data_IF_748207713639
#
_entry.id   IF_748207713639
#
_cell.length_a   1.000
_cell.length_b   1.000
_cell.length_c   1.000
_cell.angle_alpha   90.00
_cell.angle_beta   90.00
_cell.angle_gamma   90.00
#
_symmetry.space_group_name_H-M   'P 1'
#
loop_
_entity.id
_entity.type
_entity.pdbx_description
1 polymer ?
#
# COMPACT_ATOMS: atom_id res chain seq x y z
N UNK A 1 1.71 8.65 10.49
CA UNK A 1 2.35 9.80 10.04
C UNK A 1 1.77 10.44 9.34
N UNK A 2 1.29 11.82 9.39
CA UNK A 2 0.33 12.50 8.84
C UNK A 2 0.76 12.97 7.05
N UNK A 3 -0.41 12.33 6.45
CA UNK A 3 -0.04 12.70 4.64
C UNK A 3 0.51 13.29 4.52
N UNK A 4 0.08 14.78 4.68
CA UNK A 4 0.49 16.42 4.12
C UNK A 4 1.90 16.19 4.73
N UNK A 5 2.63 14.91 5.91
CA UNK A 5 4.00 15.37 5.56
C UNK A 5 4.94 14.71 4.79
N UNK A 6 4.31 13.86 3.82
CA UNK A 6 4.88 13.16 2.80
C UNK A 6 4.56 13.62 1.49
N UNK A 7 3.87 14.21 1.14
CA UNK A 7 3.18 15.08 -0.43
C UNK A 7 4.36 16.18 -0.40
N UNK A 8 4.82 16.22 -1.69
CA UNK A 8 5.87 17.33 -2.11
C UNK A 8 7.47 17.47 -1.94
N UNK A 9 7.39 16.53 -0.91
CA UNK A 9 8.48 16.13 -0.22
C UNK A 9 10.18 15.80 -1.45
N UNK A 10 10.93 16.20 -1.41
CA UNK A 10 12.12 15.94 -2.22
C UNK A 10 12.79 14.57 -1.45
N UNK A 11 13.89 13.69 -2.35
CA UNK A 11 14.03 12.19 -1.77
C UNK A 11 14.98 12.93 -0.13
N UNK A 12 15.84 14.25 -0.54
CA UNK A 12 16.67 14.58 0.79
C UNK A 12 15.78 15.04 2.16
N UNK A 13 14.29 15.65 1.71
CA UNK A 13 13.15 15.88 3.00
C UNK A 13 12.93 14.47 3.25
N UNK A 14 12.43 13.68 2.55
CA UNK A 14 12.15 12.31 3.25
C UNK A 14 12.80 12.01 3.87
N UNK A 15 13.93 11.79 3.53
CA UNK A 15 15.37 11.17 4.59
C UNK A 15 15.49 11.67 5.90
N UNK A 16 15.24 12.95 5.60
CA UNK A 16 15.53 13.98 6.88
C UNK A 16 13.86 13.53 8.08
N UNK A 17 12.95 13.24 7.59
CA UNK A 17 11.94 12.80 8.40
C UNK A 17 12.26 12.07 10.01
N UNK A 18 11.82 13.15 10.73
CA UNK A 18 12.20 12.45 12.03
C UNK A 18 10.62 11.74 12.52
N UNK A 19 10.62 10.00 12.33
CA UNK A 19 9.32 9.31 12.29
C UNK A 19 9.31 9.50 14.06
N UNK A 20 10.41 9.87 14.98
CA UNK A 20 9.72 9.81 16.55
C UNK A 20 9.56 10.88 17.09
N UNK A 21 9.90 11.90 16.21
CA UNK A 21 9.03 13.15 16.17
C UNK A 21 7.44 13.36 16.83
N UNK A 22 6.77 13.23 17.45
CA UNK A 22 5.64 12.76 18.10
C UNK A 22 4.44 14.21 17.09
N UNK A 23 4.77 14.92 16.80
CA UNK A 23 4.38 16.17 16.00
C UNK A 23 3.67 15.81 14.93
N UNK A 24 4.39 15.10 14.16
CA UNK A 24 4.31 13.85 12.65
C UNK A 24 3.23 12.68 13.02
N UNK A 25 3.03 12.24 13.89
CA UNK A 25 1.96 11.11 14.10
C UNK A 25 0.65 11.43 13.89
N UNK A 26 -0.01 10.40 13.52
CA UNK A 26 -1.35 10.84 13.07
C UNK A 26 -1.99 10.84 14.66
N UNK A 27 -3.41 11.18 14.68
CA UNK A 27 -4.29 11.62 15.96
C UNK A 27 -4.66 10.15 16.38
N UNK A 28 -4.88 9.72 17.55
CA UNK A 28 -5.48 8.66 18.34
C UNK A 28 -6.05 8.30 17.95
N UNK A 29 -7.62 8.89 17.27
CA UNK A 29 -8.89 9.04 16.74
C UNK A 29 -8.70 8.51 15.27
N UNK A 30 -7.10 8.38 14.96
CA UNK A 30 -7.16 7.88 13.08
C UNK A 30 -6.70 6.63 13.53
N UNK A 31 -5.77 6.05 14.76
CA UNK A 31 -4.54 4.84 14.66
C UNK A 31 -5.86 3.63 14.59
N UNK A 32 -5.59 3.11 13.76
CA UNK A 32 -5.75 1.31 14.01
C UNK A 32 -5.47 0.43 14.81
N UNK A 33 -6.61 0.38 15.95
CA UNK A 33 -6.62 -0.22 17.32
C UNK A 33 -7.35 -1.90 17.17
N UNK A 34 -8.15 -1.82 16.33
CA UNK A 34 -8.96 -2.66 16.00
C UNK A 34 -10.58 -2.51 16.20
N UNK A 35 -11.29 -3.12 15.84
CA UNK A 35 -12.69 -2.55 16.12
C UNK A 35 -13.51 -2.95 17.40
N UNK A 36 -12.75 -3.81 17.79
CA UNK A 36 -13.29 -4.53 19.68
C UNK A 36 -12.41 -3.44 20.39
N UNK A 37 -11.06 -3.34 20.10
CA UNK A 37 -10.29 -2.18 20.88
C UNK A 37 -10.91 -0.51 21.27
N UNK A 38 -11.47 -0.13 19.99
CA UNK A 38 -12.30 1.15 19.57
C UNK A 38 -13.19 1.03 20.38
N UNK A 39 -14.41 -0.10 20.19
CA UNK A 39 -15.68 -0.03 21.49
C UNK A 39 -15.10 0.29 22.63
N UNK A 40 -14.28 -0.54 23.24
CA UNK A 40 -13.82 -0.51 24.76
C UNK A 40 -13.32 0.68 25.19
N UNK A 41 -12.45 1.59 23.98
CA UNK A 41 -12.32 2.70 24.72
C UNK A 41 -13.26 3.72 25.04
N UNK A 42 -14.14 3.79 23.72
CA UNK A 42 -15.64 4.71 23.50
C UNK A 42 -16.15 4.72 24.87
N UNK A 43 -16.75 2.75 25.04
CA UNK A 43 -17.75 2.62 26.30
C UNK A 43 -17.05 2.64 27.63
N UNK A 44 -16.13 1.90 27.50
CA UNK A 44 -15.32 1.82 28.82
C UNK A 44 -14.89 3.13 29.89
N UNK A 45 -15.32 2.80 31.51
CA UNK A 45 -15.21 3.28 32.87
C UNK A 45 -14.19 3.22 33.35
N UNK A 46 -12.71 4.53 32.50
CA UNK A 46 -11.73 4.93 33.41
C UNK A 46 -11.20 5.92 32.38
N UNK A 47 -10.49 6.67 32.35
CA UNK A 47 -9.65 7.77 31.51
C UNK A 47 -8.09 7.08 31.66
N UNK A 48 -7.44 6.87 33.03
CA UNK A 48 -6.04 6.94 33.02
C UNK A 48 -5.83 5.58 32.55
N UNK A 49 -6.93 4.02 31.92
CA UNK A 49 -6.25 3.29 31.74
C UNK A 49 -6.01 3.00 30.31
N UNK A 50 -7.21 4.08 29.95
CA UNK A 50 -7.54 4.26 28.25
C UNK A 50 -6.53 5.12 27.90
N UNK A 51 -6.18 6.35 28.56
CA UNK A 51 -4.70 6.73 28.20
C UNK A 51 -3.50 5.64 28.11
N UNK A 52 -2.95 5.03 29.32
CA UNK A 52 -1.65 4.98 29.29
C UNK A 52 -1.82 3.68 28.57
N UNK A 53 -3.10 3.00 27.91
CA UNK A 53 -3.47 1.98 26.44
C UNK A 53 -2.80 2.99 25.32
N UNK A 54 -3.22 4.09 25.23
CA UNK A 54 -3.35 4.84 23.86
C UNK A 54 -2.19 5.49 23.91
N UNK A 55 -1.04 5.51 24.88
CA UNK A 55 0.14 6.01 24.89
C UNK A 55 1.37 4.74 24.62
N UNK A 56 1.03 3.37 24.99
CA UNK A 56 1.79 2.33 24.30
C UNK A 56 1.30 1.90 23.26
N UNK A 57 0.16 1.90 22.38
CA UNK A 57 -0.23 2.16 21.22
C UNK A 57 0.86 2.98 20.77
N UNK A 58 0.80 4.52 20.56
CA UNK A 58 1.62 5.41 20.31
C UNK A 58 3.13 5.18 20.36
N UNK A 59 3.73 4.46 21.16
CA UNK A 59 4.95 3.80 21.19
C UNK A 59 5.29 2.72 20.68
N UNK A 60 4.25 1.73 20.23
CA UNK A 60 4.34 0.58 19.29
C UNK A 60 4.12 1.21 18.31
N UNK A 61 3.65 2.06 17.34
CA UNK A 61 3.61 2.63 16.36
C UNK A 61 4.54 3.32 15.44
N UNK A 62 5.30 4.36 17.13
CA UNK A 62 6.96 5.15 16.36
C UNK A 62 7.99 3.82 16.44
N UNK A 63 8.12 3.14 17.63
CA UNK A 63 9.03 1.79 17.36
C UNK A 63 8.88 1.45 15.97
N UNK A 64 7.64 0.82 15.79
CA UNK A 64 7.65 0.17 14.25
C UNK A 64 7.85 1.00 13.06
N UNK A 65 7.15 2.36 13.19
CA UNK A 65 7.59 3.36 12.22
C UNK A 65 9.25 3.42 12.08
N UNK A 66 10.07 3.43 13.22
CA UNK A 66 11.05 3.41 13.23
C UNK A 66 12.21 2.64 12.42
N UNK A 67 11.89 1.28 13.00
CA UNK A 67 12.43 0.27 12.27
C UNK A 67 11.99 -0.07 11.10
N UNK A 68 10.67 0.29 10.72
CA UNK A 68 10.63 0.01 9.30
C UNK A 68 11.08 0.93 8.32
N UNK A 69 11.50 2.31 8.86
CA UNK A 69 12.43 3.19 8.18
C UNK A 69 14.03 2.94 8.44
N UNK A 70 14.58 2.20 9.01
CA UNK A 70 15.62 1.65 8.89
C UNK A 70 15.98 0.30 7.94
N UNK A 71 14.81 -0.05 7.96
CA UNK A 71 15.10 -1.59 7.05
C UNK A 71 14.36 -1.61 5.56
N UNK A 72 13.28 -0.73 5.56
CA UNK A 72 13.08 -0.12 3.81
C UNK A 72 12.96 1.33 4.19
N UNK A 73 13.61 2.35 3.83
CA UNK A 73 13.45 3.22 4.03
C UNK A 73 12.41 4.31 2.76
N UNK A 74 11.36 5.15 3.27
CA UNK A 74 11.03 5.70 2.19
C UNK A 74 11.35 5.58 0.84
N UNK A 75 12.70 6.29 0.94
CA UNK A 75 13.25 7.01 0.05
C UNK A 75 14.35 5.22 -1.01
N UNK A 76 13.62 4.05 -0.70
CA UNK A 76 14.19 3.29 -1.40
C UNK A 76 14.09 2.54 -2.44
N UNK A 77 14.69 2.14 -3.98
CA UNK A 77 13.99 1.86 -4.68
C UNK A 77 13.38 1.18 -5.01
N UNK A 78 13.22 0.19 -4.40
CA UNK A 78 11.97 -1.09 -3.99
C UNK A 78 10.77 -0.09 -3.96
N UNK A 79 10.70 0.83 -2.73
CA UNK A 79 9.34 0.94 -2.37
C UNK A 79 9.02 1.89 -3.76
N UNK A 80 10.06 2.62 -4.24
CA UNK A 80 9.56 3.98 -5.42
C UNK A 80 9.06 2.81 -6.68
N UNK A 81 9.95 1.67 -7.07
CA UNK A 81 9.21 0.65 -7.75
C UNK A 81 7.58 0.29 -7.49
N UNK A 82 7.23 0.35 -6.30
CA UNK A 82 6.02 -0.65 -6.08
C UNK A 82 5.02 0.12 -5.97
N UNK A 83 5.63 1.94 -5.73
CA UNK A 83 4.59 3.28 -5.55
C UNK A 83 3.81 2.96 -7.05
N UNK A 84 4.31 2.94 -8.32
CA UNK A 84 4.13 2.85 -9.60
C UNK A 84 3.00 1.75 -9.73
N UNK A 85 2.99 0.89 -8.93
CA UNK A 85 1.46 0.13 -9.33
C UNK A 85 0.07 1.28 -8.57
N UNK A 86 0.10 2.52 -7.57
CA UNK A 86 -0.70 2.78 -7.86
C UNK A 86 -1.54 3.62 -8.99
N UNK A 87 -2.56 3.17 -8.76
CA UNK A 87 -3.57 3.55 -10.49
C UNK A 87 -3.48 5.23 -10.84
N UNK A 88 -3.35 5.90 -9.59
CA UNK A 88 -3.17 7.53 -9.62
C UNK A 88 -1.55 8.18 -10.62
N UNK A 89 -0.76 6.79 -10.64
CA UNK A 89 0.79 7.21 -10.96
C UNK A 89 0.59 6.91 -13.04
N UNK A 90 -0.59 5.98 -12.86
CA UNK A 90 -0.60 5.71 -14.58
C UNK A 90 -0.31 6.68 -15.73
N UNK A 91 0.14 6.38 -16.80
CA UNK A 91 0.20 7.52 -18.10
C UNK A 91 1.33 8.18 -17.77
N UNK A 92 2.53 7.91 -16.79
CA UNK A 92 3.82 8.52 -17.08
C UNK A 92 5.12 8.08 -17.29
N UNK A 93 5.63 8.37 -18.19
CA UNK A 93 6.93 7.61 -18.77
C UNK A 93 7.80 7.01 -17.38
N UNK A 94 7.99 7.33 -16.11
CA UNK A 94 8.50 7.57 -15.08
C UNK A 94 7.66 6.20 -14.35
N UNK A 95 6.15 6.32 -14.75
CA UNK A 95 5.80 5.11 -13.68
C UNK A 95 6.52 4.08 -14.33
N UNK A 96 5.97 3.78 -15.99
CA UNK A 96 6.61 2.57 -16.34
C UNK A 96 7.80 2.08 -16.57
N UNK A 97 8.61 3.27 -16.49
CA UNK A 97 10.11 2.47 -15.99
C UNK A 97 10.60 2.09 -15.24
N UNK A 98 9.76 2.28 -13.50
CA UNK A 98 9.29 1.44 -12.42
C UNK A 98 8.93 0.40 -12.25
N UNK A 99 7.86 0.03 -13.21
CA UNK A 99 7.43 -1.08 -13.33
C UNK A 99 7.97 -1.81 -13.59
N UNK A 100 8.84 -2.06 -14.99
CA UNK A 100 9.54 -2.52 -15.88
C UNK A 100 10.49 -2.64 -14.79
N UNK A 101 11.11 -2.07 -13.88
CA UNK A 101 12.18 -2.08 -12.33
C UNK A 101 11.93 -2.59 -11.44
N UNK A 102 10.43 -3.60 -11.42
CA UNK A 102 10.16 -4.33 -10.27
C UNK A 102 10.23 -5.58 -10.60
N UNK A 103 10.39 -6.24 -11.75
CA UNK A 103 10.96 -7.32 -12.18
C UNK A 103 12.52 -7.92 -11.41
N UNK A 104 13.73 -6.99 -11.22
CA UNK A 104 14.81 -7.05 -10.52
C UNK A 104 14.74 -7.03 -9.55
N UNK A 105 13.72 -6.44 -8.84
CA UNK A 105 13.30 -6.78 -7.14
C UNK A 105 12.09 -7.67 -6.66
N UNK A 106 11.28 -8.17 -7.65
CA UNK A 106 10.55 -9.14 -7.31
C UNK A 106 10.93 -10.44 -8.34
N UNK A 107 11.89 -10.96 -7.69
CA UNK A 107 12.31 -12.20 -9.36
C UNK A 107 11.42 -13.50 -9.12
N UNK A 108 10.66 -13.55 -7.90
CA UNK A 108 9.96 -14.82 -7.48
C UNK A 108 8.32 -15.34 -7.80
N UNK A 109 8.78 -13.97 -8.42
CA UNK A 109 6.99 -14.22 -8.77
C UNK A 109 6.40 -14.36 -9.99
N UNK A 110 7.11 -14.05 -11.34
CA UNK A 110 7.16 -14.43 -12.58
C UNK A 110 8.30 -15.23 -12.74
N UNK A 111 7.79 -16.64 -12.66
CA UNK A 111 9.39 -17.34 -13.02
C UNK A 111 9.11 -18.35 -14.18
N UNK A 112 8.26 -17.70 -15.33
CA UNK A 112 8.89 -18.68 -16.81
C UNK A 112 8.81 -17.29 -17.63
N UNK A 113 9.72 -17.56 -18.65
CA UNK A 113 9.98 -16.66 -19.64
C UNK A 113 8.58 -15.67 -20.07
N UNK A 114 7.57 -16.56 -20.65
CA UNK A 114 6.58 -16.12 -21.03
C UNK A 114 5.69 -15.30 -20.33
N UNK A 115 5.81 -15.03 -18.92
CA UNK A 115 5.11 -14.75 -17.82
C UNK A 115 5.81 -13.15 -17.55
N UNK A 116 7.27 -13.35 -18.00
CA UNK A 116 7.99 -12.10 -17.99
C UNK A 116 8.18 -11.20 -19.46
N UNK A 117 7.61 -12.13 -20.76
CA UNK A 117 7.20 -11.10 -21.72
C UNK A 117 5.87 -10.71 -21.25
N UNK A 118 5.16 -11.66 -21.08
CA UNK A 118 3.82 -11.01 -20.91
C UNK A 118 3.85 -9.91 -20.05
N UNK A 119 4.27 -9.41 -19.06
CA UNK A 119 4.52 -8.55 -18.16
C UNK A 119 4.90 -7.35 -18.66
N UNK A 120 6.06 -7.67 -19.54
CA UNK A 120 6.27 -6.61 -19.97
C UNK A 120 5.30 -5.86 -21.12
N UNK A 121 4.66 -6.72 -21.67
CA UNK A 121 3.67 -6.22 -22.78
C UNK A 121 2.57 -5.41 -21.65
N UNK A 122 1.92 -6.09 -20.69
CA UNK A 122 0.72 -5.50 -20.04
C UNK A 122 1.04 -4.89 -19.60
N UNK A 123 2.07 -3.94 -18.54
CA UNK A 123 2.63 -3.19 -18.14
C UNK A 123 2.62 -1.55 -19.55
N UNK A 124 3.06 -1.65 -20.52
CA UNK A 124 3.25 -0.94 -22.06
C UNK A 124 1.52 -0.84 -22.12
N UNK A 125 0.44 -1.95 -21.95
CA UNK A 125 -1.14 -1.69 -22.54
C UNK A 125 -1.72 -1.12 -21.02
N UNK A 126 -1.45 -1.51 -20.01
CA UNK A 126 -2.21 -1.07 -18.70
C UNK A 126 -1.70 0.79 -18.39
N UNK A 127 -0.64 1.55 -19.10
CA UNK A 127 -0.20 2.79 -19.13
C UNK A 127 -1.57 3.55 -19.75
N UNK A 128 -1.48 3.14 -20.70
CA UNK A 128 -2.54 3.71 -21.59
C UNK A 128 -4.05 3.42 -21.83
N UNK A 129 -4.69 1.88 -21.30
CA UNK A 129 -5.70 1.79 -21.21
C UNK A 129 -6.66 2.29 -20.66
N UNK A 130 -7.55 3.32 -21.48
CA UNK A 130 -8.84 3.80 -20.76
C UNK A 130 -10.19 3.14 -20.51
N UNK A 131 -9.98 1.79 -20.81
CA UNK A 131 -10.76 1.42 -20.06
C UNK A 131 -11.13 0.47 -18.72
N UNK A 132 -9.53 1.04 -17.97
CA UNK A 132 -9.19 0.60 -16.94
C UNK A 132 -10.48 1.83 -15.75
N UNK A 133 -11.05 1.31 -14.32
CA UNK A 133 -11.46 2.28 -13.77
C UNK A 133 -10.45 3.30 -13.23
N UNK A 134 -11.38 4.29 -13.24
CA UNK A 134 -11.16 5.44 -12.69
C UNK A 134 -10.07 5.33 -11.09
N UNK A 135 -8.75 5.94 -10.84
CA UNK A 135 -8.28 5.81 -9.44
C UNK A 135 -9.10 6.35 -8.62
N UNK A 136 -10.25 7.29 -8.57
CA UNK A 136 -10.85 8.26 -7.88
C UNK A 136 -12.32 7.87 -7.56
N UNK A 137 -13.03 7.79 -7.07
CA UNK A 137 -14.68 7.37 -6.67
C UNK A 137 -15.52 8.75 -7.12
N UNK A 138 -16.73 8.84 -7.24
CA UNK A 138 -17.33 9.95 -8.04
C UNK A 138 -17.76 11.21 -7.39
N UNK A 139 -16.82 11.11 -6.01
CA UNK A 139 -16.64 12.58 -5.24
C UNK A 139 -15.38 12.87 -5.43
N UNK A 140 -14.63 12.80 -6.38
CA UNK A 140 -13.20 12.75 -6.53
C UNK A 140 -12.04 12.33 -5.42
N UNK A 141 -12.53 11.23 -4.73
CA UNK A 141 -11.49 10.58 -3.90
C UNK A 141 -10.90 9.59 -3.98
N UNK A 142 -9.71 9.13 -3.61
CA UNK A 142 -8.24 8.43 -4.47
C UNK A 142 -9.25 7.25 -3.56
N UNK A 143 -9.47 5.92 -4.22
CA UNK A 143 -10.29 4.54 -3.79
C UNK A 143 -8.73 4.03 -2.96
N UNK A 144 -9.20 3.67 -2.02
CA UNK A 144 -8.01 2.50 -1.44
C UNK A 144 -7.50 1.32 -2.17
N UNK A 145 -6.24 1.20 -2.64
CA UNK A 145 -5.86 0.87 -3.78
C UNK A 145 -5.74 -0.82 -3.88
N UNK A 146 -5.77 -1.38 -2.75
CA UNK A 146 -6.36 -2.91 -2.70
C UNK A 146 -7.48 -2.95 -3.49
N UNK A 147 -8.92 -1.79 -2.66
CA UNK A 147 -10.29 -1.70 -3.23
C UNK A 147 -10.37 -1.88 -4.72
N UNK A 148 -9.76 -0.85 -5.53
CA UNK A 148 -8.97 -0.26 -6.44
C UNK A 148 -8.69 -1.76 -7.76
N UNK A 149 -7.46 -2.36 -6.81
CA UNK A 149 -6.84 -3.57 -6.75
C UNK A 149 -7.90 -4.65 -7.67
N UNK A 150 -8.96 -5.07 -6.77
CA UNK A 150 -10.03 -6.00 -6.87
C UNK A 150 -11.09 -5.53 -8.53
N UNK A 151 -10.81 -4.43 -8.52
CA UNK A 151 -11.68 -4.25 -10.33
C UNK A 151 -10.73 -4.80 -10.79
N UNK A 152 -9.55 -4.86 -11.17
CA UNK A 152 -8.19 -5.02 -12.06
C UNK A 152 -7.93 -6.72 -11.99
N UNK A 153 -8.15 -7.30 -10.91
CA UNK A 153 -8.51 -9.21 -10.65
C UNK A 153 -9.73 -9.64 -10.89
N UNK A 154 -10.40 -8.85 -11.83
CA UNK A 154 -11.95 -9.42 -12.39
C UNK A 154 -11.43 -9.62 -13.67
N UNK A 155 -10.71 -8.54 -14.20
CA UNK A 155 -10.25 -8.76 -15.79
C UNK A 155 -9.34 -9.98 -15.84
N UNK A 156 -10.22 -10.43 -17.32
CA UNK A 156 -8.81 -11.30 -17.68
C UNK A 156 -7.76 -10.55 -18.65
N UNK A 157 -7.24 -9.39 -18.68
CA UNK A 157 -6.52 -9.02 -19.48
C UNK A 157 -5.57 -8.12 -17.92
N UNK A 158 -4.49 -8.70 -18.32
CA UNK A 158 -3.22 -8.32 -17.37
C UNK A 158 -3.35 -9.57 -16.01
N UNK A 159 -2.84 -10.49 -16.26
CA UNK A 159 -2.50 -11.54 -15.80
C UNK A 159 -1.45 -12.18 -15.31
N UNK A 160 -0.27 -11.53 -15.85
CA UNK A 160 0.94 -11.59 -15.06
C UNK A 160 1.34 -10.27 -14.17
N UNK A 161 0.94 -8.57 -14.85
CA UNK A 161 0.86 -8.00 -13.74
C UNK A 161 -0.07 -8.14 -12.62
N UNK A 162 -1.22 -8.52 -12.55
CA UNK A 162 -1.96 -9.16 -11.19
C UNK A 162 -1.20 -9.91 -10.19
N UNK A 163 -0.23 -11.00 -10.90
CA UNK A 163 0.56 -12.10 -10.16
C UNK A 163 1.45 -10.42 -9.49
N UNK A 164 1.78 -9.85 -10.25
CA UNK A 164 2.87 -8.93 -9.70
C UNK A 164 2.40 -8.37 -8.70
N UNK A 165 1.38 -7.73 -9.09
CA UNK A 165 0.59 -6.78 -7.67
C UNK A 165 0.10 -7.33 -6.62
N UNK A 166 -0.46 -8.44 -6.84
CA UNK A 166 -0.61 -9.55 -5.52
C UNK A 166 0.23 -9.61 -4.86
N UNK A 167 1.53 -10.20 -5.11
CA UNK A 167 2.85 -10.32 -4.87
C UNK A 167 2.92 -9.31 -3.68
N UNK A 168 3.09 -8.32 -4.11
CA UNK A 168 3.70 -6.48 -3.98
C UNK A 168 2.70 -6.51 -2.07
N UNK A 169 1.14 -6.41 -2.88
CA UNK A 169 0.55 -5.82 -1.89
C UNK A 169 0.19 -6.82 -0.67
N UNK A 170 0.25 -7.90 -0.68
CA UNK A 170 0.32 -9.08 0.21
C UNK A 170 1.59 -8.60 1.36
N UNK A 171 2.51 -8.14 1.04
CA UNK A 171 3.15 -7.88 2.41
C UNK A 171 3.09 -6.75 3.35
N UNK A 172 2.12 -5.75 2.92
CA UNK A 172 1.30 -4.88 3.09
C UNK A 172 0.50 -4.80 3.86
N UNK A 173 -0.53 -5.46 3.35
CA UNK A 173 -1.69 -5.93 4.01
C UNK A 173 -1.30 -7.47 5.08
N UNK A 174 -1.05 -7.10 6.25
CA UNK A 174 -1.36 -8.52 6.93
C UNK A 174 -2.35 -9.18 6.91
N UNK A 175 -2.93 -10.40 7.43
CA UNK A 175 -3.82 -11.57 7.06
C UNK A 175 -5.49 -10.75 7.36
N UNK A 176 -5.57 -10.11 6.16
CA UNK A 176 -6.97 -10.06 6.41
C UNK A 176 -7.45 -10.98 4.81
N UNK A 177 -6.97 -12.25 4.94
CA UNK A 177 -7.40 -13.12 3.98
C UNK A 177 -9.42 -13.64 4.17
N UNK A 178 -9.58 -12.79 4.95
CA UNK A 178 -11.35 -12.98 4.62
C UNK A 178 -12.00 -12.48 3.17
N UNK A 179 -11.28 -11.98 2.63
CA UNK A 179 -11.58 -10.61 1.38
C UNK A 179 -10.82 -10.90 0.12
N UNK A 180 -9.77 -11.79 0.30
CA UNK A 180 -8.83 -12.27 -0.92
C UNK A 180 -9.44 -13.50 -1.53
N UNK A 181 -9.61 -14.76 -0.09
CA UNK A 181 -9.76 -16.10 -0.25
C UNK A 181 -11.43 -15.84 -0.80
N UNK A 182 -12.57 -14.83 -0.78
CA UNK A 182 -13.97 -14.98 -0.83
C UNK A 182 -13.95 -14.41 -2.23
N UNK A 183 -12.56 -14.01 -3.14
CA UNK A 183 -12.43 -13.50 -4.75
C UNK A 183 -11.99 -14.63 -5.71
N UNK A 184 -11.73 -15.67 -4.75
CA UNK A 184 -11.37 -16.52 -6.21
C UNK A 184 -12.70 -17.48 -6.40
N UNK A 185 -12.77 -17.47 -8.09
CA UNK A 185 -13.80 -18.56 -8.22
C UNK A 185 -13.22 -19.91 -8.11
N UNK A 186 -13.35 -20.71 -7.14
CA UNK A 186 -13.23 -22.06 -6.51
C UNK A 186 -13.05 -22.78 -5.04
N UNK A 187 -13.71 -21.49 -4.30
CA UNK A 187 -13.98 -22.17 -3.00
C UNK A 187 -15.02 -22.95 -2.92
N UNK A 188 -14.99 -24.17 -2.83
CA UNK A 188 -16.11 -25.38 -2.44
C UNK A 188 -16.34 -25.09 -1.06
#
# INVERSE_FOLDING_TARGET
MKQELLQGKSLKELLSIDVMNDMNHIGLSEMFIGAGTRSIILNGPNDCIKEEFLYKVKKAYANCAHYLQKKLPLASPLLKCISSIDPATRGKDVTLKRLQKLLSFVTNVLTSTEDEEAYALEIHQYQVDFKLPSPFDDSGKLIPIDIWCSKLFIMENYTSLIKMVKAVISCFHGPQFKVIEKMLPGGT
#
